data_IF_511468201194
#
_entry.id   IF_511468201194
#
_cell.length_a   1.000
_cell.length_b   1.000
_cell.length_c   1.000
_cell.angle_alpha   90.00
_cell.angle_beta   90.00
_cell.angle_gamma   90.00
#
_symmetry.space_group_name_H-M   'P 1'
#
loop_
_entity.id
_entity.type
_entity.pdbx_description
1 polymer ?
#
# COMPACT_ATOMS: atom_id res chain seq x y z
N UNK A 1 16.98 -21.71 -15.68
CA UNK A 1 17.84 -21.51 -14.84
C UNK A 1 17.88 -21.87 -13.30
N UNK A 2 18.87 -22.73 -12.74
CA UNK A 2 18.45 -22.97 -11.87
C UNK A 2 19.33 -21.94 -10.81
N UNK A 3 18.80 -21.16 -9.70
CA UNK A 3 18.51 -20.35 -8.59
C UNK A 3 19.63 -21.02 -8.20
N UNK A 4 20.09 -21.61 -7.37
CA UNK A 4 21.57 -21.63 -6.93
C UNK A 4 22.32 -21.48 -7.54
N UNK A 5 22.60 -22.03 -8.81
CA UNK A 5 23.42 -21.50 -9.70
C UNK A 5 23.87 -20.39 -10.26
N UNK A 6 22.64 -19.41 -10.68
CA UNK A 6 22.67 -17.83 -10.86
C UNK A 6 23.34 -17.53 -9.23
N UNK A 7 22.78 -17.55 -8.42
CA UNK A 7 23.92 -17.30 -7.39
C UNK A 7 25.28 -17.18 -6.68
N UNK A 8 25.64 -18.60 -7.55
CA UNK A 8 27.00 -18.91 -7.61
C UNK A 8 27.73 -18.02 -8.47
N UNK A 9 27.10 -17.51 -10.07
CA UNK A 9 27.69 -17.15 -10.48
C UNK A 9 27.88 -15.36 -10.20
N UNK A 10 26.69 -14.72 -9.87
CA UNK A 10 26.87 -13.24 -8.99
C UNK A 10 27.62 -13.26 -8.56
N UNK A 11 28.03 -14.35 -7.06
CA UNK A 11 28.74 -14.38 -6.39
C UNK A 11 30.32 -14.10 -6.50
N UNK A 12 30.76 -14.93 -7.73
CA UNK A 12 31.88 -14.98 -8.17
C UNK A 12 32.05 -13.69 -9.14
N UNK A 13 31.06 -13.01 -9.30
CA UNK A 13 31.37 -11.92 -10.33
C UNK A 13 31.12 -10.59 -9.23
N UNK A 14 30.83 -10.69 -8.06
CA UNK A 14 30.87 -9.65 -7.32
C UNK A 14 32.29 -9.72 -6.35
N UNK A 15 32.81 -10.92 -6.51
CA UNK A 15 34.06 -11.36 -5.81
C UNK A 15 35.37 -10.72 -6.85
N UNK A 16 35.41 -11.01 -8.24
CA UNK A 16 35.86 -10.47 -9.38
C UNK A 16 35.81 -8.99 -9.29
N UNK A 17 34.93 -8.15 -9.35
CA UNK A 17 34.71 -6.91 -9.19
C UNK A 17 35.51 -6.37 -8.00
N UNK A 18 35.16 -7.16 -6.84
CA UNK A 18 35.99 -6.00 -5.80
C UNK A 18 37.31 -6.62 -5.99
N UNK A 19 37.92 -7.52 -6.10
CA UNK A 19 39.37 -8.01 -6.54
C UNK A 19 40.31 -6.92 -7.57
N UNK A 20 39.22 -6.60 -8.36
CA UNK A 20 39.85 -5.88 -9.50
C UNK A 20 39.54 -4.25 -9.45
N UNK A 21 38.53 -4.07 -8.28
CA UNK A 21 38.37 -2.43 -8.07
C UNK A 21 39.11 -1.95 -6.83
N UNK A 22 39.65 -2.71 -6.09
CA UNK A 22 40.47 -2.36 -4.71
C UNK A 22 41.40 -3.48 -4.78
N UNK A 23 42.85 -2.90 -5.01
CA UNK A 23 43.61 -3.06 -4.98
C UNK A 23 44.56 -2.75 -4.05
N UNK A 24 45.38 -3.26 -3.05
CA UNK A 24 46.30 -2.64 -2.22
C UNK A 24 48.15 -2.76 -2.72
N UNK A 25 48.45 -1.74 -2.60
CA UNK A 25 50.10 -2.06 -2.82
C UNK A 25 50.63 -3.06 -1.88
N UNK A 26 50.22 -3.24 -1.04
CA UNK A 26 51.16 -4.06 -0.08
C UNK A 26 50.26 -5.21 -0.02
N UNK A 27 51.12 -5.95 -0.30
CA UNK A 27 50.89 -7.95 -0.81
C UNK A 27 50.29 -8.48 0.68
N UNK A 28 50.39 -8.47 1.70
CA UNK A 28 49.89 -8.78 3.13
C UNK A 28 48.51 -7.92 3.32
N UNK A 29 48.78 -6.87 3.16
CA UNK A 29 47.15 -6.30 3.20
C UNK A 29 46.56 -6.81 2.30
N UNK A 30 46.89 -6.87 0.98
CA UNK A 30 45.86 -7.51 -0.40
C UNK A 30 45.27 -9.21 0.33
N UNK A 31 45.84 -9.47 0.66
CA UNK A 31 46.04 -10.99 0.88
C UNK A 31 44.76 -11.48 2.37
N UNK A 32 45.00 -10.22 3.44
CA UNK A 32 44.32 -10.68 4.26
C UNK A 32 43.32 -9.77 4.03
N UNK A 33 42.81 -9.14 2.95
CA UNK A 33 41.58 -8.44 2.57
C UNK A 33 40.63 -10.27 1.83
N UNK A 34 41.62 -10.27 0.96
CA UNK A 34 41.09 -11.55 0.12
C UNK A 34 40.56 -12.55 1.09
N UNK A 35 41.31 -12.71 1.79
CA UNK A 35 40.84 -13.72 2.73
C UNK A 35 39.37 -13.25 4.19
N UNK A 36 39.44 -12.15 4.13
CA UNK A 36 38.20 -11.56 5.24
C UNK A 36 37.03 -11.56 4.35
N UNK A 37 37.03 -11.42 2.62
CA UNK A 37 35.95 -11.38 1.52
C UNK A 37 35.44 -12.86 1.45
N UNK A 38 35.99 -14.08 1.36
CA UNK A 38 36.11 -15.30 1.29
C UNK A 38 35.66 -16.06 2.26
N UNK A 39 36.00 -14.87 3.69
CA UNK A 39 35.34 -16.02 5.12
C UNK A 39 34.13 -16.51 4.80
N UNK A 40 33.40 -17.67 4.98
CA UNK A 40 32.36 -18.35 5.16
C UNK A 40 31.63 -17.59 5.86
N UNK A 41 32.12 -17.46 7.03
CA UNK A 41 31.48 -16.69 8.86
C UNK A 41 31.46 -15.44 8.76
N UNK A 42 32.59 -14.67 8.29
CA UNK A 42 32.39 -13.61 9.02
C UNK A 42 32.74 -12.35 7.28
N UNK A 43 32.80 -12.93 6.35
CA UNK A 43 33.06 -12.75 5.06
C UNK A 43 31.96 -11.74 4.50
N UNK A 44 31.94 -11.17 3.09
CA UNK A 44 31.13 -10.51 2.58
C UNK A 44 29.78 -11.22 1.96
N UNK A 45 29.56 -12.41 1.39
CA UNK A 45 28.42 -12.91 1.36
C UNK A 45 28.28 -14.53 2.12
N UNK A 46 27.14 -14.38 2.59
CA UNK A 46 26.89 -15.47 2.88
C UNK A 46 25.76 -16.07 2.55
N UNK A 47 25.48 -17.75 2.55
CA UNK A 47 24.85 -18.23 1.84
C UNK A 47 25.56 -18.84 0.54
N UNK A 48 24.41 -19.08 -0.50
CA UNK A 48 22.82 -19.11 -0.51
C UNK A 48 22.24 -19.30 0.70
N UNK A 49 21.53 -19.05 1.22
CA UNK A 49 19.84 -19.60 1.95
C UNK A 49 18.93 -20.03 1.35
N UNK A 50 18.63 -20.75 1.52
CA UNK A 50 17.29 -21.73 0.86
C UNK A 50 15.68 -21.20 2.33
N UNK A 51 14.93 -20.54 1.63
CA UNK A 51 13.80 -19.94 2.62
C UNK A 51 12.73 -21.14 1.51
N UNK A 52 12.15 -21.78 2.57
CA UNK A 52 10.77 -22.36 1.53
C UNK A 52 9.47 -21.62 2.67
N UNK A 53 8.61 -20.95 1.45
CA UNK A 53 7.43 -20.46 2.41
C UNK A 53 6.43 -21.01 2.24
N UNK A 54 5.46 -21.92 3.16
CA UNK A 54 4.10 -22.31 2.79
C UNK A 54 3.56 -21.62 2.15
N UNK A 55 2.54 -21.94 1.10
CA UNK A 55 1.93 -21.50 0.44
C UNK A 55 0.50 -20.40 1.67
N UNK A 56 -0.05 -19.72 1.26
CA UNK A 56 -1.13 -18.85 1.75
C UNK A 56 -2.33 -19.94 2.02
N UNK A 57 -3.69 -19.92 3.18
CA UNK A 57 -4.23 -20.66 3.24
C UNK A 57 -5.63 -20.33 2.83
N UNK A 58 -5.84 -21.40 1.13
CA UNK A 58 -7.14 -20.56 0.59
C UNK A 58 -8.24 -20.53 1.44
N UNK A 59 -9.40 -19.77 1.03
CA UNK A 59 -10.68 -20.00 1.41
C UNK A 59 -11.56 -21.35 1.52
N UNK A 60 -12.00 -21.78 2.31
CA UNK A 60 -12.72 -22.90 2.39
C UNK A 60 -13.55 -22.72 1.73
N UNK A 61 -14.38 -24.04 0.65
CA UNK A 61 -15.18 -24.49 -0.30
C UNK A 61 -16.67 -24.27 0.35
N UNK A 62 -17.47 -23.13 -0.86
CA UNK A 62 -18.30 -22.62 -0.02
C UNK A 62 -18.62 -21.32 0.95
N UNK A 63 -17.02 -20.27 0.85
CA UNK A 63 -16.96 -19.22 1.44
C UNK A 63 -18.18 -18.44 0.77
N UNK A 64 -18.52 -17.92 1.69
CA UNK A 64 -19.45 -16.22 1.17
C UNK A 64 -18.84 -14.87 1.19
N UNK A 65 -18.36 -14.18 0.47
CA UNK A 65 -18.10 -12.71 0.60
C UNK A 65 -19.33 -11.71 1.08
N UNK A 66 -18.91 -11.46 2.60
CA UNK A 66 -19.85 -10.23 2.64
C UNK A 66 -20.28 -8.81 2.43
N UNK A 67 -19.60 -8.68 0.81
CA UNK A 67 -19.19 -7.68 0.77
C UNK A 67 -20.30 -7.42 -0.58
N UNK A 68 -21.07 -6.25 -1.28
CA UNK A 68 -21.49 -5.83 -2.72
C UNK A 68 -20.07 -5.98 -3.87
N UNK A 69 -19.21 -4.84 -3.14
CA UNK A 69 -17.86 -4.90 -4.38
C UNK A 69 -16.83 -5.82 -3.62
N UNK A 70 -17.04 -6.92 -4.67
CA UNK A 70 -16.11 -8.34 -4.11
C UNK A 70 -14.92 -8.31 -5.27
N UNK A 71 -13.91 -9.22 -4.80
CA UNK A 71 -12.40 -9.32 -5.48
C UNK A 71 -13.09 -9.98 -6.91
N UNK A 72 -12.33 -9.83 -8.26
CA UNK A 72 -12.05 -10.87 -9.24
C UNK A 72 -11.65 -12.48 -8.75
N UNK A 73 -10.82 -12.29 -7.66
CA UNK A 73 -10.01 -13.32 -7.82
C UNK A 73 -10.26 -14.53 -6.63
N UNK A 74 -10.54 -15.60 -6.14
CA UNK A 74 -10.31 -16.45 -5.23
C UNK A 74 -9.78 -15.85 -3.75
N UNK A 75 -10.44 -15.63 -2.86
CA UNK A 75 -9.75 -14.57 -1.52
C UNK A 75 -8.99 -15.46 -0.99
N UNK A 76 -7.99 -15.84 0.09
CA UNK A 76 -7.40 -16.27 0.87
C UNK A 76 -8.33 -16.57 2.33
N UNK A 77 -7.99 -17.30 3.47
CA UNK A 77 -8.94 -17.13 4.51
C UNK A 77 -8.27 -15.69 5.03
N UNK A 78 -7.84 -15.83 5.24
CA UNK A 78 -7.60 -14.37 6.02
C UNK A 78 -7.90 -13.43 5.27
N UNK A 79 -8.25 -12.96 4.03
CA UNK A 79 -9.18 -11.69 3.51
C UNK A 79 -10.48 -12.05 3.98
N UNK A 80 -11.17 -13.33 3.78
CA UNK A 80 -12.36 -13.59 4.42
C UNK A 80 -12.57 -13.22 5.82
N UNK A 81 -11.84 -13.71 6.43
CA UNK A 81 -12.21 -13.59 8.29
C UNK A 81 -11.87 -11.59 7.83
N UNK A 82 -10.87 -10.78 7.31
CA UNK A 82 -10.78 -9.47 7.29
C UNK A 82 -12.27 -9.13 6.97
N UNK A 83 -12.57 -9.16 5.30
CA UNK A 83 -14.44 -9.18 5.07
C UNK A 83 -14.97 -9.30 6.21
N UNK A 84 -14.65 -10.11 6.83
CA UNK A 84 -16.39 -10.50 7.63
C UNK A 84 -16.17 -9.46 8.87
N UNK A 85 -14.99 -9.31 9.31
CA UNK A 85 -15.12 -7.98 10.42
C UNK A 85 -15.02 -6.49 9.75
N UNK A 86 -14.78 -6.26 8.97
CA UNK A 86 -14.74 -5.14 8.15
C UNK A 86 -16.28 -4.86 7.48
N UNK A 87 -16.94 -5.49 7.43
CA UNK A 87 -18.02 -5.49 6.07
C UNK A 87 -19.22 -4.68 7.23
N UNK A 88 -19.83 -3.81 6.81
CA UNK A 88 -21.19 -2.90 6.85
C UNK A 88 -22.24 -3.69 6.57
N UNK A 89 -22.35 -4.71 5.92
CA UNK A 89 -23.81 -5.55 5.65
C UNK A 89 -24.52 -5.75 6.92
N UNK A 90 -25.77 -5.39 6.74
CA UNK A 90 -27.13 -5.96 7.56
C UNK A 90 -26.57 -5.07 8.80
N UNK A 91 -26.24 -3.69 8.70
CA UNK A 91 -26.05 -2.83 9.96
C UNK A 91 -24.68 -3.59 10.79
N UNK A 92 -23.95 -4.41 10.57
CA UNK A 92 -22.56 -4.49 10.99
C UNK A 92 -21.56 -3.97 10.49
N UNK A 93 -21.65 -3.18 12.39
CA UNK A 93 -19.86 -2.04 12.75
C UNK A 93 -19.06 -2.89 12.59
N UNK A 94 -18.17 -2.14 11.50
CA UNK A 94 -16.92 -2.57 11.33
C UNK A 94 -15.83 -2.89 12.48
N UNK A 95 -15.46 -3.87 12.82
CA UNK A 95 -14.53 -4.16 14.21
C UNK A 95 -12.70 -3.96 13.83
N UNK A 96 -12.04 -3.24 15.40
CA UNK A 96 -10.65 -3.18 15.16
C UNK A 96 -9.90 -4.29 14.91
N UNK A 97 -9.22 -4.16 13.56
CA UNK A 97 -8.81 -5.46 12.80
C UNK A 97 -7.54 -5.46 12.86
N UNK A 98 -6.33 -6.01 13.05
CA UNK A 98 -4.98 -6.32 12.64
C UNK A 98 -4.76 -7.43 11.58
N UNK A 99 -4.09 -6.96 10.59
CA UNK A 99 -3.73 -8.07 9.96
C UNK A 99 -2.34 -8.37 9.73
N UNK A 100 -1.60 -10.17 10.32
CA UNK A 100 -0.45 -9.98 10.22
C UNK A 100 -0.06 -11.04 9.27
N UNK A 101 -0.34 -10.87 8.44
CA UNK A 101 0.50 -11.89 7.63
C UNK A 101 1.80 -11.69 6.68
N UNK A 102 2.35 -12.85 6.16
CA UNK A 102 3.39 -12.26 5.12
C UNK A 102 3.51 -11.59 4.35
N UNK A 103 4.65 -10.92 3.38
CA UNK A 103 4.75 -10.43 2.35
C UNK A 103 3.77 -10.99 1.38
N UNK A 104 3.18 -10.52 0.45
CA UNK A 104 2.76 -10.87 -1.16
C UNK A 104 1.42 -11.62 -0.63
N UNK A 105 0.51 -11.76 0.49
CA UNK A 105 -0.49 -12.50 0.82
C UNK A 105 -1.57 -11.97 1.26
N UNK A 106 -1.73 -10.32 -0.17
CA UNK A 106 -3.22 -9.67 -0.55
C UNK A 106 -3.67 -8.98 1.18
N UNK A 107 -2.41 -8.75 2.06
CA UNK A 107 -2.82 -7.54 3.00
C UNK A 107 -3.67 -6.04 3.01
N UNK A 108 -3.65 -5.19 1.78
CA UNK A 108 -3.84 -4.33 1.14
C UNK A 108 -5.62 -4.45 0.77
N UNK A 109 -5.96 -5.69 0.00
CA UNK A 109 -7.02 -6.20 -0.23
C UNK A 109 -8.27 -7.10 0.62
N UNK A 110 -7.57 -7.13 2.08
CA UNK A 110 -8.01 -7.02 3.15
C UNK A 110 -9.22 -5.98 3.69
N UNK A 111 -8.42 -4.78 3.23
CA UNK A 111 -9.05 -3.49 3.92
C UNK A 111 -9.57 -2.88 2.52
N UNK A 112 -9.09 -2.65 1.47
CA UNK A 112 -9.64 -2.55 -0.07
C UNK A 112 -10.77 -2.60 -0.15
N UNK A 113 -11.40 -3.75 -0.53
CA UNK A 113 -12.90 -3.93 -0.99
C UNK A 113 -13.73 -3.69 0.24
N UNK A 114 -13.93 -3.89 1.60
CA UNK A 114 -14.23 -3.19 2.45
C UNK A 114 -14.57 -1.43 2.70
N UNK A 115 -13.53 -0.88 2.21
CA UNK A 115 -13.34 0.46 2.01
C UNK A 115 -14.33 0.68 0.64
N UNK A 116 -14.23 0.19 -0.55
CA UNK A 116 -14.95 0.16 -1.66
C UNK A 116 -16.21 -0.44 -1.53
N UNK A 117 -16.34 -1.25 -0.78
CA UNK A 117 -17.86 -1.59 -0.68
C UNK A 117 -18.86 -0.71 0.37
N UNK A 118 -18.19 0.23 1.20
CA UNK A 118 -19.07 0.75 2.33
C UNK A 118 -18.90 2.13 1.19
N UNK A 119 -17.95 2.97 0.69
CA UNK A 119 -18.13 3.86 -0.19
C UNK A 119 -19.60 3.62 -1.36
N UNK A 120 -19.53 2.63 -1.99
CA UNK A 120 -20.74 1.68 -2.69
C UNK A 120 -22.09 2.27 -2.34
N UNK A 121 -22.18 1.67 -0.82
CA UNK A 121 -23.48 1.56 -0.04
C UNK A 121 -23.59 3.13 0.37
N UNK A 122 -22.90 4.57 0.53
CA UNK A 122 -22.85 5.49 0.86
C UNK A 122 -22.81 6.76 -0.46
N UNK A 123 -22.76 6.07 -1.41
CA UNK A 123 -23.20 6.90 -2.95
C UNK A 123 -23.71 8.10 -2.79
N UNK A 124 -23.37 9.56 -2.92
CA UNK A 124 -24.71 10.30 -2.29
C UNK A 124 -24.16 11.12 -1.26
N UNK A 125 -23.95 10.07 -0.35
CA UNK A 125 -23.24 10.85 0.82
C UNK A 125 -22.33 11.72 1.01
N UNK A 126 -22.38 12.80 1.58
CA UNK A 126 -20.55 14.32 1.60
C UNK A 126 -20.06 13.61 2.33
N UNK A 127 -18.79 14.09 2.36
CA UNK A 127 -17.53 14.06 3.11
C UNK A 127 -16.44 12.50 3.02
N UNK A 128 -15.91 12.86 3.56
CA UNK A 128 -14.91 11.92 3.71
C UNK A 128 -15.05 10.67 4.68
N UNK A 129 -15.45 9.40 3.87
CA UNK A 129 -15.85 8.15 4.34
C UNK A 129 -15.10 7.08 4.84
N UNK A 130 -13.41 7.48 4.53
CA UNK A 130 -12.76 6.33 4.89
C UNK A 130 -11.41 7.54 4.78
N UNK A 131 -10.05 7.17 5.89
CA UNK A 131 -8.91 7.85 5.43
C UNK A 131 -8.09 6.13 5.62
N UNK A 132 -7.36 6.37 4.90
CA UNK A 132 -6.09 5.64 4.38
C UNK A 132 -5.01 6.34 4.74
N UNK A 133 -4.27 5.85 5.91
CA UNK A 133 -3.24 6.74 6.49
C UNK A 133 -1.54 5.78 5.83
N UNK A 134 -0.77 6.43 5.32
CA UNK A 134 0.94 5.66 5.10
C UNK A 134 2.02 6.56 5.49
N UNK A 135 2.93 6.04 6.13
CA UNK A 135 4.28 6.17 6.45
C UNK A 135 4.75 7.12 5.88
N UNK A 136 4.89 6.94 4.40
CA UNK A 136 5.86 7.51 3.56
C UNK A 136 4.71 7.86 2.49
N UNK A 137 5.14 9.51 1.69
CA UNK A 137 4.76 9.76 0.49
C UNK A 137 4.63 9.01 -0.76
N UNK A 138 5.73 7.86 -0.67
CA UNK A 138 6.10 7.20 -2.07
C UNK A 138 5.47 5.68 -1.96
N UNK A 139 4.90 5.20 -0.74
CA UNK A 139 3.99 4.35 -0.57
C UNK A 139 2.59 4.63 -0.73
N UNK A 140 2.23 6.04 -0.34
CA UNK A 140 0.92 6.51 -0.43
C UNK A 140 0.55 6.73 -2.32
N UNK A 141 1.56 7.32 -3.07
CA UNK A 141 1.36 7.34 -4.40
C UNK A 141 1.38 6.25 -5.19
N UNK A 142 2.26 5.47 -4.93
CA UNK A 142 2.03 3.74 -5.52
C UNK A 142 0.60 3.22 -5.31
N UNK A 143 0.11 3.07 -3.43
CA UNK A 143 -1.06 2.79 -3.43
C UNK A 143 -2.45 3.65 -3.86
N UNK A 144 -2.21 5.12 -4.26
CA UNK A 144 -3.25 5.59 -4.58
C UNK A 144 -3.43 5.11 -6.26
N UNK A 145 -2.55 4.59 -7.09
CA UNK A 145 -2.47 3.92 -8.60
C UNK A 145 -3.62 3.05 -8.54
N UNK A 146 -2.91 1.89 -7.85
CA UNK A 146 -3.84 0.91 -7.01
C UNK A 146 -5.39 0.86 -6.62
N UNK A 147 -5.32 1.89 -6.05
CA UNK A 147 -6.77 2.64 -5.83
C UNK A 147 -7.81 2.99 -6.62
N UNK A 148 -7.27 3.64 -7.66
CA UNK A 148 -7.73 3.78 -9.24
C UNK A 148 -7.91 3.02 -9.98
N UNK A 149 -7.54 2.28 -9.83
CA UNK A 149 -7.81 0.97 -10.93
C UNK A 149 -8.45 0.08 -10.44
N UNK A 150 -8.60 -0.03 -8.74
CA UNK A 150 -9.75 -0.93 -8.54
C UNK A 150 -11.24 -0.19 -8.63
N UNK A 151 -11.08 1.65 -8.65
CA UNK A 151 -12.61 2.15 -8.81
C UNK A 151 -12.73 2.17 -10.52
N UNK A 152 -12.14 1.75 -10.57
CA UNK A 152 -12.67 2.09 -12.20
C UNK A 152 -12.79 0.73 -12.72
N UNK A 153 -12.11 -0.34 -12.33
CA UNK A 153 -12.45 -1.87 -13.12
C UNK A 153 -14.48 -1.82 -12.26
N UNK A 154 -14.30 -1.44 -11.93
CA UNK A 154 -16.00 -1.78 -11.15
C UNK A 154 -17.13 -0.35 -12.19
N UNK A 155 -18.31 -1.08 -12.89
CA UNK A 155 -18.96 0.56 -13.67
C UNK A 155 -19.62 1.27 -12.17
N UNK A 156 -19.41 0.38 -11.11
CA UNK A 156 -20.73 0.69 -9.82
C UNK A 156 -20.12 1.56 -9.53
N UNK A 157 -18.69 1.71 -9.07
CA UNK A 157 -17.93 2.91 -8.32
C UNK A 157 -17.16 3.86 -9.61
N UNK A 158 -16.76 3.49 -10.33
CA UNK A 158 -16.36 4.58 -11.70
C UNK A 158 -17.59 5.43 -11.80
N UNK A 159 -16.75 6.89 -11.42
CA UNK A 159 -17.79 8.08 -11.24
C UNK A 159 -18.61 8.86 -10.24
N UNK A 160 -18.59 7.52 -9.41
CA UNK A 160 -19.49 7.59 -8.40
C UNK A 160 -18.70 7.55 -6.97
N UNK A 161 -17.78 6.53 -6.95
CA UNK A 161 -16.81 7.26 -5.89
C UNK A 161 -15.42 7.87 -6.10
N UNK A 162 -15.02 9.19 -5.08
CA UNK A 162 -13.98 9.55 -5.30
C UNK A 162 -12.75 9.34 -4.27
N UNK A 163 -11.32 9.65 -4.73
CA UNK A 163 -10.24 9.40 -3.52
C UNK A 163 -9.48 10.78 -3.80
N UNK A 164 -8.40 10.62 -3.21
CA UNK A 164 -7.82 12.02 -3.57
C UNK A 164 -6.64 12.10 -2.62
N UNK A 165 -5.36 12.16 -3.10
CA UNK A 165 -4.19 11.79 -2.41
C UNK A 165 -3.69 13.39 -1.68
N UNK A 166 -3.67 13.83 -0.57
CA UNK A 166 -3.47 14.58 0.36
C UNK A 166 -2.27 14.56 1.12
N UNK A 167 -0.87 14.37 0.68
CA UNK A 167 0.42 14.46 1.22
C UNK A 167 1.59 16.14 0.97
N UNK A 168 2.07 16.09 1.66
CA UNK A 168 3.11 17.01 1.69
C UNK A 168 3.80 17.46 0.03
N UNK A 169 3.73 18.69 -0.57
CA UNK A 169 4.27 18.94 -2.30
C UNK A 169 6.27 19.04 -1.93
N UNK A 170 6.40 17.49 -2.81
CA UNK A 170 7.53 18.27 -3.54
C UNK A 170 7.58 19.21 -3.99
N UNK A 171 8.73 20.42 -4.33
CA UNK A 171 8.69 21.50 -4.98
C UNK A 171 8.17 21.14 -6.70
N UNK A 172 8.83 20.01 -7.14
CA UNK A 172 8.98 19.81 -8.67
C UNK A 172 7.38 19.73 -9.66
N UNK A 173 6.40 19.29 -9.22
CA UNK A 173 5.41 18.93 -10.08
C UNK A 173 4.47 20.19 -10.16
N UNK A 174 3.78 20.80 -11.38
CA UNK A 174 3.63 21.82 -11.76
C UNK A 174 1.96 21.32 -11.91
N UNK A 175 1.64 20.47 -12.47
CA UNK A 175 0.45 19.73 -12.44
C UNK A 175 -0.60 18.73 -12.09
N UNK A 176 -1.14 19.08 -10.68
CA UNK A 176 -1.87 18.08 -9.90
C UNK A 176 -2.97 17.43 -10.22
N UNK A 177 -3.07 16.34 -10.40
CA UNK A 177 -4.97 16.13 -11.11
C UNK A 177 -5.94 16.97 -10.43
N UNK A 178 -6.70 17.62 -11.16
CA UNK A 178 -8.04 17.56 -10.61
C UNK A 178 -9.36 16.89 -10.54
N UNK A 179 -9.17 15.55 -11.08
CA UNK A 179 -10.19 14.66 -11.61
C UNK A 179 -9.30 13.37 -11.45
N UNK A 180 -10.46 12.34 -10.78
CA UNK A 180 -10.16 11.14 -11.40
C UNK A 180 -10.09 10.05 -12.52
N UNK A 181 -8.57 9.72 -12.59
CA UNK A 181 -8.55 8.81 -14.09
C UNK A 181 -8.04 7.01 -13.59
N UNK A 182 -7.99 7.02 -14.65
CA UNK A 182 -8.09 5.19 -14.61
C UNK A 182 -6.49 4.76 -13.88
N UNK A 183 -5.50 5.78 -14.13
CA UNK A 183 -4.10 5.53 -13.44
C UNK A 183 -3.96 6.34 -12.15
N UNK A 184 -4.65 7.21 -11.74
CA UNK A 184 -4.44 8.14 -10.66
C UNK A 184 -6.25 8.62 -10.08
N UNK A 185 -5.49 9.35 -8.74
CA UNK A 185 -6.45 9.94 -8.05
C UNK A 185 -6.24 11.45 -7.99
N UNK A 186 -7.24 12.40 -7.28
CA UNK A 186 -7.42 13.64 -7.36
C UNK A 186 -5.89 13.98 -6.19
N UNK A 187 -5.06 14.92 -6.57
CA UNK A 187 -3.51 15.12 -6.44
C UNK A 187 -3.76 16.77 -5.68
N UNK A 188 -4.93 17.87 -6.45
CA UNK A 188 -4.57 18.52 -6.39
C UNK A 188 -5.12 19.05 -4.97
N UNK A 189 -4.42 20.23 -4.05
CA UNK A 189 -4.90 20.51 -2.76
C UNK A 189 -6.23 21.13 -2.70
N UNK A 190 -5.98 22.01 -3.24
CA UNK A 190 -7.18 22.50 -3.73
C UNK A 190 -8.69 22.57 -4.41
N UNK A 191 -8.48 21.24 -5.04
CA UNK A 191 -9.65 20.32 -5.38
C UNK A 191 -10.19 19.54 -4.18
N UNK A 192 -8.86 19.20 -3.18
CA UNK A 192 -9.26 18.46 -2.06
C UNK A 192 -10.05 19.08 -0.73
N UNK A 193 -9.49 20.05 -0.83
CA UNK A 193 -10.19 20.74 0.48
C UNK A 193 -11.56 21.64 0.51
N UNK A 194 -11.87 21.75 -1.02
CA UNK A 194 -12.94 22.46 -1.58
C UNK A 194 -13.87 21.50 -2.23
N UNK A 195 -13.34 20.16 -2.30
CA UNK A 195 -14.57 18.93 -2.63
C UNK A 195 -14.03 17.76 -2.16
N UNK A 196 -14.05 17.19 -0.87
CA UNK A 196 -12.99 16.43 -0.38
C UNK A 196 -13.92 15.10 -0.74
N UNK A 197 -13.21 14.06 -1.06
CA UNK A 197 -13.02 13.03 -1.86
C UNK A 197 -13.84 12.24 -0.71
N UNK A 198 -14.38 11.12 -1.21
CA UNK A 198 -15.07 9.63 -0.46
C UNK A 198 -13.99 9.10 0.25
N UNK A 199 -12.94 8.84 -0.24
CA UNK A 199 -11.43 7.91 0.32
C UNK A 199 -10.35 9.57 0.26
N UNK A 200 -9.90 9.72 1.23
CA UNK A 200 -8.54 10.30 1.45
C UNK A 200 -7.58 9.55 2.10
N UNK A 201 -6.08 9.49 0.66
CA UNK A 201 -5.05 9.03 1.38
C UNK A 201 -4.05 9.85 1.41
N UNK A 202 -3.45 10.00 2.89
CA UNK A 202 -2.56 10.98 3.43
C UNK A 202 -1.60 10.00 4.47
N UNK A 203 -0.71 11.13 5.11
CA UNK A 203 0.40 10.50 5.82
C UNK A 203 -0.30 11.15 7.21
N UNK A 204 0.50 11.20 8.81
CA UNK A 204 0.62 11.34 10.00
C UNK A 204 0.20 12.92 10.02
N UNK A 205 1.31 13.37 9.20
CA UNK A 205 1.80 14.63 9.22
C UNK A 205 0.49 15.83 8.64
N UNK A 206 0.23 15.23 7.46
CA UNK A 206 -0.67 15.84 6.60
C UNK A 206 -2.26 16.41 7.42
N UNK A 207 -2.87 14.67 7.90
CA UNK A 207 -3.69 14.56 8.85
C UNK A 207 -3.54 15.84 10.04
N UNK A 208 -2.75 14.99 10.55
CA UNK A 208 -2.44 16.24 11.78
C UNK A 208 -2.24 17.77 10.99
N UNK A 209 -2.02 18.30 10.14
CA UNK A 209 -1.63 19.64 9.80
C UNK A 209 -3.54 19.88 9.75
N UNK A 210 -3.88 18.95 8.56
CA UNK A 210 -5.25 19.22 8.34
C UNK A 210 -6.62 19.04 9.38
N UNK A 211 -5.97 18.75 10.48
CA UNK A 211 -6.98 18.94 12.03
C UNK A 211 -7.00 20.11 12.66
N UNK A 212 -5.36 20.63 12.40
CA UNK A 212 -5.23 21.79 13.23
C UNK A 212 -5.01 22.84 12.67
N UNK A 213 -4.87 23.18 11.29
CA UNK A 213 -5.29 24.55 10.78
C UNK A 213 -6.65 25.03 10.02
N UNK A 214 -6.64 26.37 10.39
CA UNK A 214 -8.18 26.49 10.03
C UNK A 214 -8.18 26.63 8.44
N UNK A 215 -6.92 26.66 7.63
CA UNK A 215 -6.85 26.83 6.44
C UNK A 215 -7.71 25.46 5.70
N UNK A 216 -7.79 24.54 6.43
CA UNK A 216 -8.02 23.03 6.06
C UNK A 216 -9.36 22.87 6.57
N UNK A 217 -10.19 23.94 7.33
CA UNK A 217 -11.65 23.74 7.59
C UNK A 217 -12.11 23.29 6.68
N UNK A 218 -12.66 23.54 5.76
CA UNK A 218 -13.37 23.16 4.79
C UNK A 218 -13.38 21.94 4.03
N UNK A 219 -11.91 21.05 4.67
CA UNK A 219 -11.83 19.46 4.62
C UNK A 219 -12.85 18.99 5.00
N UNK A 220 -13.18 19.42 6.37
CA UNK A 220 -14.15 18.42 7.16
C UNK A 220 -15.29 18.88 7.32
N UNK A 221 -15.63 20.63 6.63
CA UNK A 221 -17.34 20.59 6.60
C UNK A 221 -18.51 19.87 6.41
N UNK A 222 -18.42 18.61 5.87
CA UNK A 222 -19.58 18.07 5.88
C UNK A 222 -19.42 17.10 6.68
N UNK A 223 -18.37 16.02 7.20
CA UNK A 223 -18.08 15.87 8.39
C UNK A 223 -18.21 15.85 9.67
N UNK A 224 -18.36 17.28 9.81
CA UNK A 224 -18.89 18.59 10.71
C UNK A 224 -20.52 18.08 10.32
N UNK A 225 -21.01 18.03 9.96
CA UNK A 225 -22.61 18.19 10.25
C UNK A 225 -22.73 16.89 9.87
N UNK A 226 -22.31 15.92 9.54
CA UNK A 226 -22.38 14.51 9.72
C UNK A 226 -21.47 13.44 10.24
N UNK A 227 -20.93 13.49 11.14
CA UNK A 227 -19.89 12.56 11.66
C UNK A 227 -19.95 11.01 11.23
N UNK A 228 -21.46 10.21 11.02
CA UNK A 228 -21.37 9.37 11.13
C UNK A 228 -20.80 8.62 9.54
N UNK A 229 -20.62 9.47 8.91
CA UNK A 229 -19.86 9.23 7.33
C UNK A 229 -19.16 8.48 7.09
N UNK A 230 -17.90 9.05 8.53
CA UNK A 230 -16.47 8.49 8.30
C UNK A 230 -16.33 7.26 9.58
N UNK A 231 -15.98 6.13 9.25
CA UNK A 231 -16.30 4.53 9.35
C UNK A 231 -14.30 4.63 9.22
#
# INVERSE_FOLDING_TARGET
>A
MLPLQQAYEVKEAIYEFIQTTYRFKDIDVQKAFQAFIEDKKHGLIKGPFVSLKAPFVSAEEGYEIPLDIKPGFPPYKHQIDAFNQLTTRGGHVPQNTLITTGTGSGKTECFLYPILDYCYKNIGRKGIKVIILYPMNALATDQARRLAQAIYADNRLRGNVTAGLFIGKGQDKKDFRTAMEEDGIIESRDVIINNPPDILLTNFKMLDMGIMKGDYNSLWQYNSADPDVLQ
#
